data_IF_484878620048
#
_entry.id   IF_484878620048
#
_cell.length_a   1.000
_cell.length_b   1.000
_cell.length_c   1.000
_cell.angle_alpha   90.00
_cell.angle_beta   90.00
_cell.angle_gamma   90.00
#
_symmetry.space_group_name_H-M   'P 1'
#
loop_
_entity.id
_entity.type
_entity.pdbx_description
1 polymer ?
#
# COMPACT_ATOMS: atom_id res chain seq x y z
N UNK A 1 -17.86 -17.01 -9.93
CA UNK A 1 -17.29 -16.28 -8.88
C UNK A 1 -17.94 -14.85 -9.42
N UNK A 2 -18.74 -15.23 -10.99
CA UNK A 2 -19.08 -14.15 -11.75
C UNK A 2 -20.84 -13.51 -11.66
N UNK A 3 -21.63 -14.17 -10.60
CA UNK A 3 -22.83 -14.04 -10.17
C UNK A 3 -22.83 -13.00 -9.17
N UNK A 4 -22.15 -13.03 -8.06
CA UNK A 4 -21.81 -12.13 -7.01
C UNK A 4 -21.75 -10.92 -7.25
N UNK A 5 -20.77 -10.52 -8.17
CA UNK A 5 -20.38 -9.09 -8.63
C UNK A 5 -20.64 -8.63 -9.12
N UNK A 6 -21.87 -8.99 -10.08
CA UNK A 6 -22.89 -7.89 -10.61
C UNK A 6 -24.06 -8.01 -10.04
N UNK A 7 -24.40 -8.41 -8.54
CA UNK A 7 -25.30 -8.07 -7.63
C UNK A 7 -25.12 -7.34 -6.87
N UNK A 8 -23.51 -7.13 -5.91
CA UNK A 8 -23.68 -6.76 -4.99
C UNK A 8 -23.08 -4.72 -5.16
N UNK A 9 -22.45 -4.80 -6.97
CA UNK A 9 -21.96 -3.75 -7.16
C UNK A 9 -23.17 -2.98 -8.12
N UNK A 10 -24.71 -3.70 -8.21
CA UNK A 10 -25.43 -2.84 -8.47
C UNK A 10 -25.94 -1.80 -7.67
N UNK A 11 -25.63 -1.42 -6.10
CA UNK A 11 -26.08 -0.72 -5.37
C UNK A 11 -24.89 0.43 -5.72
N UNK A 12 -25.78 1.37 -6.14
CA UNK A 12 -24.90 2.72 -5.93
C UNK A 12 -24.35 3.01 -4.62
N UNK A 13 -24.83 3.18 -3.88
CA UNK A 13 -24.19 3.48 -2.28
C UNK A 13 -22.64 2.57 -2.30
N UNK A 14 -23.18 1.35 -2.75
CA UNK A 14 -21.78 -0.09 -2.27
C UNK A 14 -20.29 0.90 -3.27
N UNK A 15 -21.25 0.82 -4.34
CA UNK A 15 -20.23 1.09 -5.95
C UNK A 15 -19.53 2.82 -5.03
N UNK A 16 -20.14 3.56 -4.92
CA UNK A 16 -19.50 5.00 -4.24
C UNK A 16 -18.57 4.62 -3.09
N UNK A 17 -18.91 3.79 -2.08
CA UNK A 17 -17.90 3.72 -0.84
C UNK A 17 -16.89 2.99 -1.43
N UNK A 18 -16.75 1.76 -2.33
CA UNK A 18 -15.87 1.39 -2.77
C UNK A 18 -14.90 2.19 -3.59
N UNK A 19 -15.18 2.98 -4.55
CA UNK A 19 -14.65 3.64 -5.11
C UNK A 19 -14.00 5.13 -4.32
N UNK A 20 -15.04 5.71 -3.74
CA UNK A 20 -14.00 6.55 -2.01
C UNK A 20 -13.12 5.62 -1.60
N UNK A 21 -12.84 4.75 -1.08
CA UNK A 21 -12.10 3.80 -0.28
C UNK A 21 -11.10 3.72 -1.32
N UNK A 22 -10.98 3.35 -1.75
CA UNK A 22 -10.08 3.35 -3.64
C UNK A 22 -9.26 4.79 -3.79
N UNK A 23 -9.76 5.83 -3.89
CA UNK A 23 -8.91 7.27 -3.89
C UNK A 23 -8.69 7.75 -2.73
N UNK A 24 -9.28 7.11 -1.75
CA UNK A 24 -8.20 7.81 -0.52
C UNK A 24 -7.46 6.88 0.02
N UNK A 25 -7.21 5.66 -0.31
CA UNK A 25 -5.99 4.81 -0.33
C UNK A 25 -4.97 5.33 -1.43
N UNK A 26 -5.10 5.39 -2.38
CA UNK A 26 -4.41 5.77 -3.82
C UNK A 26 -3.70 6.83 -3.97
N UNK A 27 -4.43 8.65 -3.09
CA UNK A 27 -4.31 9.48 -2.40
C UNK A 27 -2.77 9.31 -1.44
N UNK A 28 -3.10 8.60 -0.68
CA UNK A 28 -2.12 8.41 0.86
C UNK A 28 -1.30 7.90 0.13
N UNK A 29 -1.11 6.62 -0.82
CA UNK A 29 -0.13 6.20 -1.01
C UNK A 29 0.80 7.18 -1.96
N UNK A 30 0.19 7.59 -3.03
CA UNK A 30 0.74 8.98 -4.16
C UNK A 30 1.53 9.90 -3.00
N UNK A 31 0.79 10.78 -1.93
CA UNK A 31 1.32 11.68 -1.48
C UNK A 31 2.74 11.34 -0.60
N UNK A 32 2.65 9.66 -0.01
CA UNK A 32 3.74 9.33 0.78
C UNK A 32 4.79 8.93 -0.39
N UNK A 33 4.56 8.55 -1.46
CA UNK A 33 5.85 7.95 -2.74
C UNK A 33 6.34 9.56 -3.05
N UNK A 34 5.37 10.96 -3.32
CA UNK A 34 5.85 12.18 -3.96
C UNK A 34 6.55 12.78 -2.84
N UNK A 35 5.81 12.83 -1.41
CA UNK A 35 6.28 13.55 -0.72
C UNK A 35 7.91 13.09 -0.42
N UNK A 36 8.43 11.59 -0.68
CA UNK A 36 10.26 10.96 -0.50
C UNK A 36 10.66 11.68 -1.66
N UNK A 37 9.65 11.48 -3.24
CA UNK A 37 10.69 12.22 -4.53
C UNK A 37 11.29 13.50 -4.23
N UNK A 38 10.00 14.40 -3.74
CA UNK A 38 10.70 15.90 -3.48
C UNK A 38 11.58 16.21 -2.31
N UNK A 39 11.77 14.93 -1.40
CA UNK A 39 12.59 15.22 -0.34
C UNK A 39 13.89 14.42 -0.93
N UNK A 40 15.13 15.72 -1.49
CA UNK A 40 16.32 15.05 -1.84
C UNK A 40 17.31 14.22 -0.75
N UNK A 41 16.89 14.62 0.63
CA UNK A 41 18.04 13.65 1.63
C UNK A 41 17.11 12.62 2.10
N UNK A 42 16.12 12.16 1.48
CA UNK A 42 15.17 11.21 1.81
C UNK A 42 16.08 9.72 1.69
N UNK A 43 15.62 8.92 2.86
CA UNK A 43 16.64 7.33 2.64
C UNK A 43 15.28 6.93 3.89
N UNK A 44 15.20 5.53 3.12
CA UNK A 44 14.60 4.19 3.97
C UNK A 44 15.45 4.28 5.46
N UNK A 45 16.74 4.19 4.83
CA UNK A 45 18.14 3.92 6.49
C UNK A 45 17.43 4.11 7.68
N UNK A 46 16.61 5.28 7.81
CA UNK A 46 16.31 5.49 9.39
C UNK A 46 14.74 4.54 9.62
N UNK A 47 14.26 4.16 8.90
CA UNK A 47 12.84 3.10 9.45
C UNK A 47 13.78 1.94 9.50
N UNK A 48 14.57 1.62 8.64
CA UNK A 48 15.31 0.06 8.38
C UNK A 48 16.23 -0.36 9.79
N UNK A 49 16.74 0.74 10.27
CA UNK A 49 17.46 0.93 11.22
C UNK A 49 16.62 0.54 12.92
N UNK A 50 15.26 1.56 12.66
CA UNK A 50 14.71 1.15 13.62
C UNK A 50 13.62 -0.03 13.79
N UNK A 51 14.60 -1.31 13.19
CA UNK A 51 13.74 -2.44 12.92
C UNK A 51 14.19 -3.32 14.01
N UNK A 52 12.88 -3.55 14.98
CA UNK A 52 13.33 -4.13 16.03
C UNK A 52 13.53 -5.98 15.82
N UNK A 53 12.45 -6.84 15.31
CA UNK A 53 11.84 -7.89 15.40
C UNK A 53 12.56 -8.48 14.13
N UNK A 54 11.98 -9.71 13.49
CA UNK A 54 12.57 -10.96 12.82
C UNK A 54 13.11 -10.08 11.25
N UNK A 55 12.91 -9.25 11.50
CA UNK A 55 13.60 -8.77 10.08
C UNK A 55 14.76 -7.39 10.26
N UNK A 56 14.99 -7.46 11.32
CA UNK A 56 16.18 -6.62 11.92
C UNK A 56 17.38 -7.05 11.32
N UNK A 57 17.91 -8.30 10.87
CA UNK A 57 19.44 -8.38 10.41
C UNK A 57 19.09 -8.50 9.16
N UNK A 58 17.65 -9.12 8.34
CA UNK A 58 17.67 -8.06 7.06
C UNK A 58 17.97 -6.11 6.85
N UNK A 59 17.16 -5.55 7.85
CA UNK A 59 17.28 -4.59 7.71
C UNK A 59 18.68 -3.99 7.87
N UNK A 60 19.29 -4.49 8.89
CA UNK A 60 20.93 -4.06 9.07
C UNK A 60 21.61 -4.35 7.81
N UNK A 61 21.57 -5.25 7.18
CA UNK A 61 22.15 -6.02 5.80
C UNK A 61 21.86 -4.88 4.45
N UNK A 62 20.29 -4.49 4.27
CA UNK A 62 20.12 -3.69 3.39
C UNK A 62 20.72 -2.09 3.67
N UNK A 63 20.81 -1.66 4.89
CA UNK A 63 22.18 -0.33 5.18
C UNK A 63 23.32 -0.79 5.22
N UNK A 64 23.49 -1.65 5.47
CA UNK A 64 25.20 -1.75 5.82
C UNK A 64 25.74 -1.34 3.86
N UNK A 65 24.94 -2.20 2.95
CA UNK A 65 25.17 -2.34 1.75
C UNK A 65 24.74 -0.84 1.08
N UNK A 66 25.34 -0.11 0.24
CA UNK A 66 24.97 1.29 -0.32
C UNK A 66 24.15 0.96 -1.57
N UNK A 67 24.34 -0.14 -2.29
CA UNK A 67 23.67 -0.39 -3.32
C UNK A 67 22.54 -1.09 -2.82
N UNK A 68 21.67 -2.26 -2.23
CA UNK A 68 20.95 -2.49 -1.45
C UNK A 68 20.09 -1.05 -0.96
N UNK A 69 20.46 -0.09 -0.08
CA UNK A 69 19.95 0.86 -0.02
C UNK A 69 19.30 1.52 -0.68
N UNK A 70 20.20 2.03 -1.86
CA UNK A 70 19.87 2.88 -2.74
C UNK A 70 18.85 2.17 -3.71
N UNK A 71 18.71 0.80 -3.97
CA UNK A 71 17.41 0.11 -4.67
C UNK A 71 16.33 0.14 -3.43
N UNK A 72 16.21 0.07 -2.44
CA UNK A 72 15.32 0.01 -1.58
C UNK A 72 14.62 1.15 -1.41
N UNK A 73 15.42 2.12 -1.15
CA UNK A 73 14.94 3.87 -1.67
C UNK A 73 13.69 4.16 -2.79
N UNK A 74 14.85 3.66 -3.79
CA UNK A 74 13.81 3.65 -5.52
C UNK A 74 12.97 3.06 -5.11
N UNK A 75 12.67 1.63 -4.87
CA UNK A 75 11.52 0.95 -4.72
C UNK A 75 10.77 1.32 -3.90
N UNK A 76 10.93 1.94 -2.95
CA UNK A 76 10.06 2.46 -2.12
C UNK A 76 9.34 3.98 -2.79
N UNK A 77 10.19 4.98 -2.73
CA UNK A 77 9.61 6.19 -3.40
C UNK A 77 8.66 6.24 -5.08
N UNK A 78 9.38 5.27 -5.73
CA UNK A 78 8.48 4.89 -7.16
C UNK A 78 7.26 4.28 -6.76
N UNK A 79 7.60 3.14 -6.15
CA UNK A 79 6.86 1.79 -5.66
C UNK A 79 5.23 2.74 -5.17
N UNK A 80 5.56 3.53 -4.12
CA UNK A 80 4.43 4.60 -3.55
C UNK A 80 3.75 5.34 -4.43
N UNK A 81 4.45 5.78 -5.43
CA UNK A 81 4.02 6.89 -6.21
C UNK A 81 3.29 6.40 -7.22
N UNK A 82 3.60 5.06 -7.83
CA UNK A 82 3.00 4.46 -9.13
C UNK A 82 1.28 3.65 -8.62
N UNK A 83 2.21 2.84 -7.33
CA UNK A 83 0.66 2.49 -6.50
C UNK A 83 -0.58 3.63 -6.28
N UNK A 84 0.16 4.84 -5.95
CA UNK A 84 -1.22 5.82 -5.84
C UNK A 84 -1.79 5.77 -6.82
N UNK A 85 -0.84 6.46 -7.60
CA UNK A 85 -1.44 7.14 -8.96
C UNK A 85 -2.36 6.28 -9.97
N UNK A 86 -2.08 4.48 -9.96
CA UNK A 86 -2.39 3.55 -10.01
C UNK A 86 -3.84 3.40 -9.68
N UNK A 87 -3.97 3.41 -8.36
CA UNK A 87 -5.34 3.07 -8.15
C UNK A 87 -6.27 4.81 -7.78
N UNK A 88 -5.30 5.95 -7.64
CA UNK A 88 -6.56 6.98 -8.30
C UNK A 88 -7.40 7.22 -9.03
N UNK A 89 -6.30 6.95 -10.89
CA UNK A 89 -6.89 6.66 -11.87
C UNK A 89 -7.95 5.88 -12.20
N UNK A 90 -7.49 4.56 -11.28
CA UNK A 90 -8.11 3.39 -11.23
C UNK A 90 -7.68 2.09 -12.53
N UNK A 91 -6.17 2.22 -12.69
CA UNK A 91 -5.87 1.59 -13.49
C UNK A 91 -5.33 0.70 -13.43
N UNK A 92 -5.57 -0.69 -13.89
CA UNK A 92 -5.02 -1.99 -12.93
C UNK A 92 -5.12 -2.03 -11.54
N UNK A 93 -6.21 -1.40 -10.68
CA UNK A 93 -6.29 -1.51 -10.03
C UNK A 93 -6.52 -2.74 -8.69
N UNK A 94 -7.20 -3.98 -9.56
CA UNK A 94 -6.44 -5.11 -8.29
C UNK A 94 -5.93 -5.68 -8.26
N UNK A 95 -4.16 -5.28 -9.68
CA UNK A 95 -2.94 -5.70 -9.34
C UNK A 95 -2.28 -4.94 -8.15
N UNK A 96 -2.74 -3.46 -8.42
CA UNK A 96 -1.88 -2.41 -7.85
C UNK A 96 -2.39 -2.35 -6.58
N UNK A 97 -3.62 -2.94 -6.10
CA UNK A 97 -4.14 -2.92 -4.56
C UNK A 97 -3.02 -4.42 -4.19
N UNK A 98 -3.08 -4.94 -4.77
CA UNK A 98 -2.33 -6.51 -3.85
C UNK A 98 -0.63 -6.16 -3.61
N UNK A 99 -0.25 -5.30 -4.67
CA UNK A 99 1.13 -4.46 -4.68
C UNK A 99 1.44 -3.55 -3.63
N UNK A 100 -0.14 -2.76 -3.30
CA UNK A 100 0.09 -1.93 -2.56
C UNK A 100 -0.18 -2.97 -0.91
N UNK A 101 -0.90 -3.53 -0.78
CA UNK A 101 -0.79 -5.00 0.62
C UNK A 101 0.63 -5.17 0.69
N UNK A 102 1.03 -5.72 -0.36
CA UNK A 102 2.59 -6.34 -0.28
C UNK A 102 3.38 -5.20 0.59
N UNK A 103 3.52 -3.82 0.18
CA UNK A 103 4.29 -2.64 0.87
C UNK A 103 4.18 -2.05 2.46
N UNK A 104 2.25 -2.19 2.76
CA UNK A 104 1.74 -1.59 3.87
C UNK A 104 2.40 -2.59 4.88
N UNK A 105 2.05 -4.19 4.35
CA UNK A 105 2.86 -5.75 5.03
C UNK A 105 4.11 -5.94 5.37
N UNK A 106 4.96 -5.55 4.31
CA UNK A 106 6.33 -5.09 4.77
C UNK A 106 6.47 -4.26 5.71
N UNK A 107 5.78 -2.90 5.55
CA UNK A 107 6.11 -1.97 6.69
C UNK A 107 5.74 -2.32 8.07
N UNK A 108 4.75 -3.23 7.75
CA UNK A 108 4.22 -4.00 9.13
C UNK A 108 5.23 -4.72 10.12
N UNK A 109 5.60 -5.78 8.99
CA UNK A 109 6.72 -6.93 10.14
C UNK A 109 7.85 -6.40 10.09
N UNK A 110 8.33 -5.00 9.34
CA UNK A 110 9.80 -4.69 9.69
C UNK A 110 9.56 -3.76 10.95
N UNK A 111 8.25 -2.96 11.27
CA UNK A 111 8.22 -2.46 12.75
C UNK A 111 6.53 -2.35 13.31
N UNK A 112 6.33 -3.99 13.66
CA UNK A 112 5.21 -4.71 14.47
C UNK A 112 4.77 -3.75 15.87
N UNK A 113 3.54 -3.09 15.54
CA UNK A 113 3.40 -2.93 17.02
C UNK A 113 3.00 -3.55 18.38
N UNK A 114 4.25 -4.28 18.69
CA UNK A 114 3.99 -5.21 19.96
C UNK A 114 4.38 -4.81 21.27
N UNK A 115 3.88 -5.34 22.19
CA UNK A 115 3.97 -4.56 23.68
C UNK A 115 6.21 -4.67 24.01
N UNK A 116 6.44 -3.83 24.45
CA UNK A 116 7.62 -3.81 24.78
C UNK A 116 8.58 -3.69 23.45
N UNK A 117 8.33 -3.13 22.30
CA UNK A 117 8.72 -2.83 21.23
C UNK A 117 8.74 -1.30 21.26
N UNK A 118 10.03 -0.42 21.81
CA UNK A 118 9.92 0.95 21.69
C UNK A 118 10.44 1.54 20.59
N UNK A 119 10.24 2.13 19.37
CA UNK A 119 10.42 2.89 17.92
C UNK A 119 10.76 4.17 18.52
N UNK A 120 11.90 4.67 17.34
CA UNK A 120 12.42 6.18 17.36
C UNK A 120 11.40 6.84 17.06
N UNK A 121 10.55 7.17 16.20
CA UNK A 121 9.02 7.88 16.35
C UNK A 121 7.75 7.06 17.14
N UNK A 122 6.73 8.37 17.17
CA UNK A 122 5.62 8.41 18.02
C UNK A 122 5.03 7.15 17.19
N UNK A 123 4.31 5.84 17.98
CA UNK A 123 3.55 5.05 17.07
C UNK A 123 1.87 5.75 17.13
N UNK A 124 1.62 6.43 15.98
CA UNK A 124 0.89 6.66 15.82
C UNK A 124 -0.47 5.48 15.94
N UNK A 125 -1.78 5.27 16.18
CA UNK A 125 -2.77 4.06 16.22
C UNK A 125 -2.10 2.96 16.30
N UNK A 126 -1.42 2.57 16.96
CA UNK A 126 -0.90 1.37 17.52
C UNK A 126 -1.38 0.54 18.07
N UNK A 127 -2.58 -0.25 18.59
CA UNK A 127 -3.11 -1.03 19.43
C UNK A 127 -3.08 -2.35 19.47
N UNK A 128 -1.85 -2.76 20.26
CA UNK A 128 -1.17 -4.09 20.41
C UNK A 128 -0.94 -4.82 19.03
N UNK A 129 -1.49 -5.32 18.44
CA UNK A 129 -1.46 -6.07 17.45
C UNK A 129 -2.04 -5.43 16.00
N UNK A 130 -2.80 -4.27 16.02
CA UNK A 130 -3.29 -3.63 14.97
C UNK A 130 -2.52 -2.00 15.06
N UNK A 131 -2.26 -1.75 13.90
CA UNK A 131 -1.90 -0.37 13.81
C UNK A 131 -2.29 0.42 12.13
N UNK A 132 -2.40 1.24 11.80
CA UNK A 132 -2.79 2.01 10.61
C UNK A 132 -2.24 0.87 9.45
N UNK A 133 -1.28 0.35 9.24
CA UNK A 133 -0.82 -0.41 8.40
C UNK A 133 -1.56 -1.53 7.72
N UNK A 134 -2.03 -2.64 8.92
CA UNK A 134 -2.98 -3.52 9.29
C UNK A 134 -4.33 -3.29 8.63
N UNK A 135 -4.78 -2.11 9.12
CA UNK A 135 -6.14 -1.62 8.91
C UNK A 135 -5.91 -1.17 6.98
N UNK A 136 -4.93 -0.43 6.69
CA UNK A 136 -5.03 -0.23 5.25
C UNK A 136 -5.07 -1.76 4.63
N UNK A 137 -4.11 -2.70 4.68
CA UNK A 137 -3.93 -3.78 3.94
C UNK A 137 -5.26 -4.22 3.92
N UNK A 138 -6.01 -4.71 4.99
CA UNK A 138 -7.48 -5.13 4.82
C UNK A 138 -8.06 -4.50 3.85
N UNK A 139 -8.19 -2.76 3.78
CA UNK A 139 -8.74 -2.14 3.13
C UNK A 139 -8.18 -2.31 1.51
N UNK A 140 -6.95 -2.35 1.61
CA UNK A 140 -6.44 -2.84 -0.23
C UNK A 140 -6.53 -4.39 -0.49
N UNK A 141 -7.22 -5.16 0.57
CA UNK A 141 -7.86 -6.81 0.13
C UNK A 141 -9.34 -6.44 -0.23
N UNK A 142 -10.35 -5.52 0.28
CA UNK A 142 -11.63 -4.96 0.14
C UNK A 142 -11.08 -4.34 -1.51
N UNK A 143 -10.17 -3.75 -1.55
CA UNK A 143 -10.13 -3.10 -3.45
C UNK A 143 -10.05 -4.14 -4.69
N UNK A 144 -8.90 -5.08 -4.05
CA UNK A 144 -8.57 -6.39 -4.87
C UNK A 144 -9.91 -7.13 -4.54
N UNK A 145 -10.42 -7.16 -4.02
CA UNK A 145 -11.55 -8.47 -3.82
C UNK A 145 -13.20 -7.85 -4.59
N UNK A 146 -12.67 -6.29 -4.87
CA UNK A 146 -14.35 -5.96 -5.51
C UNK A 146 -14.01 -4.75 -5.96
N UNK A 147 -12.94 -5.43 -7.35
CA UNK A 147 -12.35 -4.22 -8.39
C UNK A 147 -13.54 -3.13 -9.06
N UNK A 148 -13.40 -1.81 -8.52
CA UNK A 148 -14.32 -1.00 -9.21
C UNK A 148 -14.15 -0.33 -10.20
N UNK A 149 -12.69 -0.51 -10.78
CA UNK A 149 -11.84 0.73 -11.68
C UNK A 149 -12.70 -0.15 -13.37
N UNK A 150 -13.10 -0.76 -13.35
CA UNK A 150 -14.01 -1.36 -15.13
C UNK A 150 -15.26 -0.57 -15.29
N UNK A 151 -15.91 0.05 -13.93
CA UNK A 151 -16.85 0.60 -13.65
C UNK A 151 -16.67 2.27 -13.57
N UNK A 152 -16.05 2.68 -12.65
CA UNK A 152 -15.65 4.00 -12.12
C UNK A 152 -13.66 4.03 -12.35
N UNK A 153 -13.16 4.14 -13.41
CA UNK A 153 -11.82 4.29 -13.61
C UNK A 153 -11.21 4.24 -15.10
N UNK A 154 -9.57 4.10 -15.54
CA UNK A 154 -9.50 4.07 -16.98
C UNK A 154 -9.40 2.88 -17.24
N UNK A 155 -9.57 1.87 -16.46
CA UNK A 155 -9.55 0.05 -17.07
C UNK A 155 -10.78 -0.01 -17.87
N UNK A 156 -11.31 1.13 -17.81
CA UNK A 156 -12.90 0.99 -18.75
C UNK A 156 -12.74 1.06 -20.00
N UNK A 157 -11.86 2.01 -20.51
CA UNK A 157 -11.24 2.21 -21.64
C UNK A 157 -10.69 1.19 -22.21
N UNK A 158 -10.13 0.18 -21.74
CA UNK A 158 -9.37 -1.56 -21.84
C UNK A 158 -10.52 -2.90 -22.09
N UNK A 159 -11.28 -2.48 -22.87
CA UNK A 159 -12.40 -3.51 -22.85
C UNK A 159 -12.02 -5.07 -23.28
N UNK A 160 -10.65 -5.32 -23.15
CA UNK A 160 -10.36 -6.70 -23.29
C UNK A 160 -9.80 -7.51 -22.70
N UNK A 161 -10.03 -7.24 -21.14
CA UNK A 161 -9.43 -7.71 -19.95
C UNK A 161 -10.54 -8.39 -19.57
N UNK A 162 -11.07 -9.80 -19.90
CA UNK A 162 -11.74 -10.42 -18.86
C UNK A 162 -11.13 -11.05 -17.55
N UNK A 163 -11.80 -10.45 -16.77
CA UNK A 163 -11.33 -10.92 -15.47
C UNK A 163 -11.72 -11.99 -15.44
N UNK A 164 -10.84 -12.82 -15.45
CA UNK A 164 -10.46 -14.64 -15.02
C UNK A 164 -10.41 -14.67 -13.33
#
# INVERSE_FOLDING_TARGET
>A
MSGLDSSILKNKCQLYGLVTLRVLIGWHFLYEGVSKLINPYWSSAAYLLDSKWLFSGLAETIVSDPVLLSISDYVNMWGLTLVGASLLLGLFSRYTALIGMGFVLLYYLFAPPFLGLEYSKPGEGSYIIVNKNLIEACALWVIYSFPTSHIIGLDRFFPNRKSN
#
